data_IF_013103943306
#
_entry.id   IF_013103943306
#
_cell.length_a   1.000
_cell.length_b   1.000
_cell.length_c   1.000
_cell.angle_alpha   90.00
_cell.angle_beta   90.00
_cell.angle_gamma   90.00
#
_symmetry.space_group_name_H-M   'P 1'
#
loop_
_entity.id
_entity.type
_entity.pdbx_description
1 polymer ?
#
# COMPACT_ATOMS: atom_id res chain seq x y z
N UNK A 1 -35.22 -13.86 80.85
CA UNK A 1 -35.89 -13.10 79.59
C UNK A 1 -34.58 -12.74 78.49
N UNK A 2 -34.56 -13.75 77.81
CA UNK A 2 -33.00 -13.37 77.31
C UNK A 2 -33.66 -12.87 75.29
N UNK A 3 -32.78 -11.80 75.35
CA UNK A 3 -33.27 -11.05 74.22
C UNK A 3 -32.13 -11.23 73.36
N UNK A 4 -32.57 -12.15 72.46
CA UNK A 4 -31.69 -12.62 71.13
C UNK A 4 -31.44 -11.78 70.34
N UNK A 5 -29.99 -11.41 70.35
CA UNK A 5 -30.08 -10.01 68.90
C UNK A 5 -28.91 -10.90 67.79
N UNK A 6 -30.27 -10.75 66.70
CA UNK A 6 -30.04 -11.14 65.26
C UNK A 6 -28.85 -10.26 64.86
N UNK A 7 -27.08 -10.45 64.59
CA UNK A 7 -26.58 -9.50 63.79
C UNK A 7 -26.60 -10.31 62.12
N UNK A 8 -27.31 -8.86 61.19
CA UNK A 8 -27.35 -9.14 59.82
C UNK A 8 -26.02 -9.06 59.76
N UNK A 9 -25.21 -9.97 58.73
CA UNK A 9 -23.90 -9.86 58.65
C UNK A 9 -24.32 -9.17 57.14
N UNK A 10 -24.25 -8.56 56.02
CA UNK A 10 -24.48 -7.67 54.80
C UNK A 10 -22.87 -8.29 54.10
N UNK A 11 -22.96 -9.08 53.77
CA UNK A 11 -22.23 -9.61 52.59
C UNK A 11 -21.80 -8.27 50.90
N UNK A 12 -21.02 -7.87 51.62
CA UNK A 12 -20.79 -6.72 50.14
C UNK A 12 -19.92 -7.90 49.08
N UNK A 13 -20.79 -8.37 48.44
CA UNK A 13 -19.88 -8.84 46.68
C UNK A 13 -19.43 -7.82 45.78
N UNK A 14 -18.56 -7.63 46.12
CA UNK A 14 -17.40 -6.57 45.35
C UNK A 14 -17.01 -7.94 43.63
N UNK A 15 -18.04 -7.62 42.58
CA UNK A 15 -17.66 -8.07 41.53
C UNK A 15 -17.00 -7.54 41.10
N UNK A 16 -15.54 -7.83 41.02
CA UNK A 16 -14.12 -7.09 40.00
C UNK A 16 -14.82 -7.61 38.82
N UNK A 17 -15.29 -6.54 37.94
CA UNK A 17 -15.70 -6.33 36.59
C UNK A 17 -13.50 -6.44 35.94
N UNK A 18 -13.22 -7.85 35.73
CA UNK A 18 -11.90 -7.95 34.56
C UNK A 18 -12.51 -7.30 33.24
N UNK A 19 -12.10 -6.00 33.29
CA UNK A 19 -12.07 -5.48 32.17
C UNK A 19 -11.42 -6.21 30.99
N UNK A 20 -12.11 -6.92 30.04
CA UNK A 20 -11.42 -7.86 29.07
C UNK A 20 -10.88 -6.78 28.14
N UNK A 21 -9.32 -6.46 27.69
CA UNK A 21 -9.03 -6.03 27.05
C UNK A 21 -8.97 -6.59 25.99
N UNK A 22 -9.59 -5.53 24.94
CA UNK A 22 -9.95 -6.35 23.83
C UNK A 22 -8.59 -5.85 23.06
N UNK A 23 -8.26 -7.16 22.54
CA UNK A 23 -7.15 -7.41 22.44
C UNK A 23 -7.18 -6.82 20.70
N UNK A 24 -6.20 -5.78 20.14
CA UNK A 24 -6.93 -5.05 18.79
C UNK A 24 -7.12 -6.06 17.95
N UNK A 25 -7.91 -5.70 17.35
CA UNK A 25 -8.30 -7.00 15.97
C UNK A 25 -7.83 -6.59 14.92
N UNK A 26 -6.32 -7.30 14.41
CA UNK A 26 -5.26 -7.20 13.74
C UNK A 26 -5.92 -7.54 12.36
N UNK A 27 -6.39 -6.66 11.52
CA UNK A 27 -6.91 -6.61 10.17
C UNK A 27 -5.98 -6.97 9.60
N UNK A 28 -5.91 -7.79 8.81
CA UNK A 28 -5.40 -8.64 7.84
C UNK A 28 -4.65 -7.90 7.19
N UNK A 29 -3.45 -7.84 6.32
CA UNK A 29 -3.05 -7.28 5.72
C UNK A 29 -3.46 -7.44 4.06
N UNK A 30 -3.60 -5.93 3.36
CA UNK A 30 -4.25 -6.04 2.28
C UNK A 30 -3.16 -6.81 1.14
N UNK A 31 -3.84 -7.03 0.52
CA UNK A 31 -3.08 -8.25 -0.60
C UNK A 31 -3.37 -8.06 -1.88
N UNK A 32 -3.90 -6.80 -2.38
CA UNK A 32 -4.52 -5.60 -2.99
C UNK A 32 -4.32 -4.36 -2.95
N UNK A 33 -3.78 -3.48 -4.32
CA UNK A 33 -4.02 -1.66 -3.92
C UNK A 33 -5.00 -1.42 -4.44
N UNK A 34 -5.30 -0.76 -3.50
CA UNK A 34 -6.59 -0.20 -3.63
C UNK A 34 -6.22 1.47 -3.44
N UNK A 35 -7.49 2.28 -4.42
CA UNK A 35 -6.85 3.81 -3.92
C UNK A 35 -8.60 4.38 -3.76
N UNK A 36 -7.99 5.19 -2.59
CA UNK A 36 -9.36 5.90 -2.05
C UNK A 36 -9.34 7.21 -1.57
N UNK A 37 -10.47 8.23 -1.62
CA UNK A 37 -10.22 9.43 -1.13
C UNK A 37 -9.57 9.52 0.12
N UNK A 38 -9.82 8.87 0.98
CA UNK A 38 -9.47 8.88 2.29
C UNK A 38 -8.24 8.86 2.35
N UNK A 39 -7.51 7.50 2.15
CA UNK A 39 -6.11 6.77 2.29
C UNK A 39 -5.39 7.12 1.15
N UNK A 40 -6.12 7.94 -0.20
CA UNK A 40 -4.88 7.67 -1.45
C UNK A 40 -4.77 5.49 -1.80
N UNK A 41 -4.00 5.94 -2.66
CA UNK A 41 -3.23 4.14 -2.85
C UNK A 41 -2.51 3.81 -1.53
N UNK A 42 -2.80 2.54 -1.27
CA UNK A 42 -2.35 2.00 -0.62
C UNK A 42 -1.18 1.70 -0.65
N UNK A 43 -0.08 1.88 1.06
CA UNK A 43 0.89 2.21 0.58
C UNK A 43 1.72 0.71 0.50
N UNK A 44 1.04 -0.63 0.87
CA UNK A 44 1.90 -1.65 1.04
C UNK A 44 0.58 -2.63 0.66
N UNK A 45 1.17 -4.18 0.01
CA UNK A 45 0.43 -5.49 0.04
C UNK A 45 1.34 -6.43 0.64
N UNK A 46 0.35 -7.45 1.01
CA UNK A 46 1.16 -8.41 1.57
C UNK A 46 1.63 -9.62 0.56
N UNK A 47 2.37 -9.91 -0.18
CA UNK A 47 2.44 -11.34 -1.18
C UNK A 47 2.68 -12.73 -0.31
N UNK A 48 1.72 -13.80 -0.22
CA UNK A 48 2.10 -15.22 0.38
C UNK A 48 2.96 -15.62 -0.63
N UNK A 49 3.93 -16.33 -0.14
CA UNK A 49 4.74 -17.40 -0.91
C UNK A 49 5.03 -18.52 -0.79
N UNK A 50 4.44 -19.24 0.08
CA UNK A 50 4.15 -20.79 1.12
C UNK A 50 5.07 -21.52 0.31
N UNK A 51 6.28 -21.70 1.06
CA UNK A 51 7.42 -22.91 1.22
C UNK A 51 8.50 -22.22 0.66
N UNK A 52 8.53 -21.04 0.07
CA UNK A 52 9.51 -19.84 0.28
C UNK A 52 10.52 -20.14 1.44
N UNK A 53 11.90 -19.51 1.38
CA UNK A 53 12.46 -19.15 2.68
C UNK A 53 12.92 -17.05 1.61
N UNK A 54 13.14 -16.18 2.91
CA UNK A 54 13.56 -14.83 2.72
C UNK A 54 14.45 -14.75 1.90
N UNK A 55 15.63 -15.83 1.71
CA UNK A 55 17.17 -15.74 0.37
C UNK A 55 16.49 -16.15 -0.87
N UNK A 56 15.41 -16.74 -0.88
CA UNK A 56 15.01 -17.54 -2.19
C UNK A 56 14.22 -16.11 -2.76
N UNK A 57 13.34 -15.39 -1.81
CA UNK A 57 12.52 -14.55 -2.59
C UNK A 57 13.46 -13.35 -3.01
N UNK A 58 14.40 -13.14 -1.93
CA UNK A 58 15.10 -12.05 -2.14
C UNK A 58 16.17 -12.52 -3.45
N UNK A 59 16.81 -13.21 -3.80
CA UNK A 59 17.74 -13.79 -4.84
C UNK A 59 16.35 -13.54 -6.36
N UNK A 60 15.27 -13.83 -5.89
CA UNK A 60 13.96 -14.30 -7.74
C UNK A 60 13.51 -12.86 -7.52
N UNK A 61 13.90 -11.64 -6.65
CA UNK A 61 13.44 -10.26 -7.06
C UNK A 61 14.90 -9.62 -7.16
N UNK A 62 16.17 -9.51 -6.86
CA UNK A 62 17.49 -9.33 -7.73
C UNK A 62 17.28 -10.17 -9.10
N UNK A 63 17.00 -11.50 -9.79
CA UNK A 63 17.01 -11.82 -10.82
C UNK A 63 15.91 -11.54 -11.70
N UNK A 64 14.89 -11.30 -11.28
CA UNK A 64 13.73 -10.52 -11.77
C UNK A 64 14.06 -8.72 -11.84
N UNK A 65 14.60 -7.92 -11.41
CA UNK A 65 15.04 -7.07 -11.49
C UNK A 65 16.36 -6.70 -12.70
N UNK A 66 16.99 -8.15 -12.68
CA UNK A 66 18.28 -8.38 -13.23
C UNK A 66 17.27 -8.58 -14.78
N UNK A 67 16.60 -8.76 -15.10
CA UNK A 67 15.82 -9.31 -16.50
C UNK A 67 14.96 -8.32 -17.19
N UNK A 68 14.47 -7.42 -16.40
CA UNK A 68 13.43 -6.33 -16.51
C UNK A 68 13.73 -4.58 -17.06
N UNK A 69 15.33 -4.70 -16.63
CA UNK A 69 15.67 -3.22 -16.62
C UNK A 69 17.45 -3.47 -16.89
N UNK A 70 17.48 -2.38 -17.85
CA UNK A 70 19.09 -2.66 -18.51
C UNK A 70 19.87 -2.12 -18.21
N UNK A 71 19.84 -1.60 -16.98
CA UNK A 71 20.47 -0.77 -16.00
C UNK A 71 20.61 -0.99 -14.65
N UNK A 72 20.34 -2.58 -14.20
CA UNK A 72 19.59 -2.87 -13.16
C UNK A 72 20.64 -2.16 -11.78
N UNK A 73 21.97 -1.85 -11.57
CA UNK A 73 22.83 -0.84 -11.05
C UNK A 73 22.18 0.89 -10.59
N UNK A 74 21.47 0.81 -11.77
CA UNK A 74 21.00 2.22 -11.90
C UNK A 74 19.32 2.33 -10.67
N UNK A 75 18.86 1.24 -11.52
CA UNK A 75 17.96 0.63 -10.71
C UNK A 75 17.50 0.40 -9.35
N UNK A 76 18.39 0.49 -8.40
CA UNK A 76 18.58 -0.30 -7.30
C UNK A 76 18.59 1.32 -6.85
N UNK A 77 17.94 1.34 -5.34
CA UNK A 77 18.20 2.56 -4.65
C UNK A 77 19.11 2.26 -3.40
N UNK A 78 18.68 1.15 -3.03
CA UNK A 78 19.01 0.46 -1.63
C UNK A 78 19.02 -1.41 -1.06
N UNK A 79 19.62 -1.60 -0.76
CA UNK A 79 19.21 -3.09 -0.59
C UNK A 79 19.52 -3.60 0.71
N UNK A 80 19.35 -4.20 1.11
CA UNK A 80 20.28 -5.14 2.74
C UNK A 80 19.85 -6.82 1.76
N UNK A 81 20.54 -7.95 2.16
CA UNK A 81 20.84 -9.27 1.45
C UNK A 81 19.68 -9.64 2.35
N UNK A 82 19.15 -10.48 2.01
CA UNK A 82 17.82 -10.99 2.37
C UNK A 82 16.79 -10.26 3.16
N UNK A 83 17.16 -8.94 3.20
CA UNK A 83 15.98 -8.61 4.17
C UNK A 83 15.34 -7.29 3.55
N UNK A 84 15.44 -6.31 2.72
CA UNK A 84 15.05 -5.57 1.56
C UNK A 84 15.81 -5.29 0.32
N UNK A 85 14.75 -4.81 -0.67
CA UNK A 85 15.45 -4.40 -1.64
C UNK A 85 14.37 -3.05 -1.94
N UNK A 86 14.89 -1.98 -2.43
CA UNK A 86 14.18 -0.85 -2.59
C UNK A 86 15.02 -0.77 -4.07
N UNK A 87 13.74 -0.40 -5.20
CA UNK A 87 14.16 0.17 -6.57
C UNK A 87 13.25 1.30 -7.16
N UNK A 88 14.14 1.89 -8.02
CA UNK A 88 12.79 3.10 -9.16
C UNK A 88 12.65 2.05 -10.81
N UNK A 89 11.24 2.23 -11.14
CA UNK A 89 11.28 1.93 -12.08
C UNK A 89 11.00 3.38 -13.09
N UNK A 90 10.37 2.89 -14.21
CA UNK A 90 9.48 3.72 -15.25
C UNK A 90 8.83 3.06 -16.26
N UNK A 91 7.10 3.19 -16.17
CA UNK A 91 6.30 2.77 -16.71
C UNK A 91 5.55 3.44 -18.01
N UNK A 92 5.32 3.54 -19.54
CA UNK A 92 5.03 4.38 -20.13
C UNK A 92 3.48 4.53 -20.39
N UNK A 93 3.09 5.63 -19.98
CA UNK A 93 1.33 5.41 -20.57
C UNK A 93 0.53 4.62 -19.44
N UNK A 94 0.54 4.98 -17.68
CA UNK A 94 0.26 4.21 -16.97
C UNK A 94 -0.52 5.29 -16.43
N UNK A 95 -0.40 6.50 -16.51
CA UNK A 95 -1.32 7.33 -16.10
C UNK A 95 -2.12 8.30 -16.97
N UNK A 96 -3.08 7.71 -16.98
CA UNK A 96 -4.50 8.37 -18.36
C UNK A 96 -5.43 8.30 -17.40
N UNK A 97 -6.01 9.49 -18.08
CA UNK A 97 -7.07 10.59 -17.92
C UNK A 97 -8.42 10.68 -19.24
N UNK A 98 -9.23 10.58 -19.33
CA UNK A 98 -10.51 10.62 -20.22
C UNK A 98 -10.96 11.85 -20.08
N UNK A 99 -10.91 13.10 -21.41
CA UNK A 99 -11.55 14.22 -21.89
C UNK A 99 -11.97 14.08 -23.22
N UNK A 100 -12.01 14.48 -23.52
CA UNK A 100 -12.39 14.80 -25.17
C UNK A 100 -12.15 12.99 -26.28
N UNK A 101 -10.51 13.39 -25.67
CA UNK A 101 -9.37 12.02 -26.30
C UNK A 101 -8.94 11.68 -24.63
N UNK A 102 -8.29 10.31 -24.64
CA UNK A 102 -8.06 9.93 -23.72
C UNK A 102 -6.35 10.25 -23.79
N UNK A 103 -6.04 10.91 -22.48
CA UNK A 103 -4.47 11.17 -22.49
C UNK A 103 -3.73 10.52 -21.14
N UNK A 104 -2.55 10.48 -21.70
CA UNK A 104 -2.12 9.16 -20.53
C UNK A 104 -0.21 10.12 -20.56
N UNK A 105 0.23 9.67 -19.31
CA UNK A 105 1.56 10.26 -18.98
C UNK A 105 2.46 8.84 -18.86
N UNK A 106 3.76 9.03 -18.71
CA UNK A 106 4.30 7.53 -17.84
C UNK A 106 4.59 8.02 -16.60
N UNK A 107 4.22 7.41 -15.64
CA UNK A 107 4.96 7.19 -14.19
C UNK A 107 6.10 6.24 -14.03
N UNK A 108 6.93 7.37 -12.83
CA UNK A 108 8.11 6.94 -12.08
C UNK A 108 7.53 6.34 -10.86
N UNK A 109 8.19 5.51 -10.33
CA UNK A 109 7.34 5.04 -9.13
C UNK A 109 9.18 4.23 -8.60
N UNK A 110 9.53 4.24 -6.76
CA UNK A 110 9.73 3.86 -6.28
C UNK A 110 9.32 2.81 -5.54
N UNK A 111 9.71 1.83 -5.34
CA UNK A 111 8.86 0.70 -4.02
C UNK A 111 9.87 -0.06 -3.38
N UNK A 112 9.53 -0.47 -2.25
CA UNK A 112 10.40 -1.16 -1.43
C UNK A 112 9.88 -3.16 -0.97
N UNK A 113 10.63 -4.02 -1.72
CA UNK A 113 10.37 -5.23 -0.71
C UNK A 113 11.00 -5.97 0.10
N UNK A 114 9.94 -6.45 1.04
CA UNK A 114 10.62 -6.50 2.41
C UNK A 114 10.50 -8.02 2.65
N UNK A 115 11.26 -8.85 2.65
CA UNK A 115 11.21 -10.49 2.66
C UNK A 115 11.53 -10.93 4.07
N UNK A 116 10.04 -12.05 4.08
CA UNK A 116 10.46 -12.90 5.63
C UNK A 116 9.78 -14.42 4.97
N UNK A 117 10.46 -15.22 5.44
CA UNK A 117 9.85 -16.78 4.84
C UNK A 117 8.10 -16.91 4.95
N UNK A 118 8.09 -17.07 3.66
CA UNK A 118 6.37 -17.23 3.02
C UNK A 118 6.30 -16.31 2.81
N UNK A 119 6.09 -14.98 2.37
CA UNK A 119 5.89 -14.18 2.29
C UNK A 119 6.77 -12.91 2.09
N UNK A 120 6.33 -11.75 0.88
CA UNK A 120 6.70 -10.60 1.34
C UNK A 120 6.17 -9.23 1.56
N UNK A 121 6.62 -8.45 1.75
CA UNK A 121 5.80 -6.55 1.84
C UNK A 121 6.12 -5.98 0.68
N UNK A 122 5.50 -5.86 -0.06
CA UNK A 122 5.97 -4.99 -1.65
C UNK A 122 5.06 -3.28 -1.17
N UNK A 123 5.54 -2.33 -0.92
CA UNK A 123 5.86 -0.97 -0.34
C UNK A 123 5.45 0.14 -1.46
N UNK A 124 4.36 0.65 -1.54
CA UNK A 124 4.77 1.85 -3.06
C UNK A 124 5.44 3.39 -2.42
N UNK A 125 6.23 3.77 -2.32
CA UNK A 125 6.86 4.49 -1.89
C UNK A 125 7.21 6.34 -2.51
N UNK A 126 7.13 6.10 -3.80
CA UNK A 126 6.73 7.20 -4.58
C UNK A 126 5.85 6.85 -5.37
N UNK A 127 5.21 7.98 -6.09
CA UNK A 127 4.37 7.92 -7.40
C UNK A 127 4.63 8.89 -8.03
N UNK A 128 5.17 9.29 -9.35
CA UNK A 128 5.04 10.14 -10.09
C UNK A 128 4.26 10.13 -11.84
N UNK A 129 4.31 11.79 -12.00
CA UNK A 129 3.64 11.13 -13.60
C UNK A 129 4.53 12.44 -14.17
N UNK A 130 4.77 12.05 -15.34
CA UNK A 130 5.66 12.95 -16.85
C UNK A 130 4.66 13.90 -17.22
N UNK A 131 4.58 15.00 -16.46
CA UNK A 131 3.35 16.25 -17.08
C UNK A 131 4.08 17.29 -17.84
N UNK A 132 3.95 18.20 -18.55
CA UNK A 132 3.50 19.51 -19.09
C UNK A 132 2.88 20.33 -18.03
N UNK A 133 4.03 21.27 -17.59
CA UNK A 133 4.06 22.39 -17.14
C UNK A 133 3.07 23.54 -16.92
N UNK A 134 2.23 24.12 -16.91
CA UNK A 134 1.87 25.44 -17.01
C UNK A 134 1.92 25.76 -18.57
N UNK A 135 1.96 27.23 -18.90
CA UNK A 135 2.09 27.98 -20.35
C UNK A 135 3.89 27.59 -20.61
N UNK A 136 4.73 27.16 -19.81
CA UNK A 136 6.00 27.12 -20.32
C UNK A 136 6.46 25.81 -21.65
N UNK A 137 5.20 24.58 -21.59
CA UNK A 137 5.63 23.37 -21.99
C UNK A 137 6.84 22.57 -21.85
N UNK A 138 7.15 22.56 -20.23
CA UNK A 138 8.35 21.73 -20.13
C UNK A 138 7.49 20.63 -19.22
N UNK A 139 8.58 19.33 -19.99
CA UNK A 139 8.00 18.56 -19.22
C UNK A 139 8.53 18.39 -17.82
N UNK A 140 7.74 17.53 -16.24
CA UNK A 140 8.23 17.28 -15.67
C UNK A 140 7.88 16.22 -14.82
N UNK A 141 8.38 15.65 -13.85
CA UNK A 141 8.15 14.70 -12.79
C UNK A 141 6.88 15.21 -11.46
N UNK A 142 5.89 15.11 -11.33
CA UNK A 142 5.42 15.92 -10.59
C UNK A 142 4.99 14.79 -9.96
N UNK A 143 4.44 14.53 -8.31
CA UNK A 143 3.81 13.85 -7.75
C UNK A 143 2.61 13.81 -7.53
N UNK A 144 2.21 12.57 -7.61
CA UNK A 144 0.52 11.64 -7.65
C UNK A 144 0.31 11.77 -6.17
N UNK A 145 -0.53 12.50 -5.91
CA UNK A 145 -1.25 12.40 -4.43
C UNK A 145 -2.85 12.24 -5.07
N UNK A 146 -3.59 10.33 -4.49
CA UNK A 146 -4.52 10.05 -4.55
C UNK A 146 -5.42 10.78 -3.04
N UNK A 147 -4.68 10.85 -2.00
CA UNK A 147 -5.36 11.49 -0.72
C UNK A 147 -5.87 12.83 -0.81
N UNK A 148 -7.01 12.91 -0.20
CA UNK A 148 -8.14 14.15 -0.66
C UNK A 148 -8.15 14.62 -1.79
N UNK A 149 -7.74 13.89 -2.71
CA UNK A 149 -7.72 14.81 -4.41
C UNK A 149 -9.06 15.19 -4.66
N UNK A 150 -9.55 16.82 -4.85
CA UNK A 150 -10.01 17.24 -5.62
C UNK A 150 -10.12 16.81 -7.38
N UNK A 151 -9.65 16.00 -7.39
CA UNK A 151 -8.79 16.19 -9.11
C UNK A 151 -9.75 14.71 -9.13
N UNK A 152 -9.14 13.54 -8.64
CA UNK A 152 -9.59 12.21 -8.25
C UNK A 152 -10.92 11.83 -8.31
N UNK A 153 -11.18 12.82 -6.84
CA UNK A 153 -12.67 12.29 -6.20
C UNK A 153 -13.64 13.31 -6.52
N UNK A 154 -15.09 13.05 -6.04
CA UNK A 154 -16.20 14.15 -6.11
C UNK A 154 -15.94 14.11 -4.25
N UNK A 155 -16.59 15.30 -3.92
CA UNK A 155 -17.34 14.90 -2.53
C UNK A 155 -17.37 13.86 -1.76
N UNK A 156 -17.83 13.01 -2.41
CA UNK A 156 -18.76 12.14 -1.94
C UNK A 156 -17.65 11.00 -2.07
N UNK A 157 -16.58 10.66 -2.09
CA UNK A 157 -15.61 10.05 -2.30
C UNK A 157 -15.81 9.14 -3.74
N UNK A 158 -16.47 9.16 -4.14
CA UNK A 158 -16.80 8.51 -5.41
C UNK A 158 -15.83 8.96 -6.57
N UNK A 159 -15.40 8.12 -7.33
CA UNK A 159 -14.06 8.70 -8.45
C UNK A 159 -14.76 9.16 -9.65
N UNK A 160 -14.25 9.97 -10.00
CA UNK A 160 -14.68 10.97 -11.55
C UNK A 160 -14.63 10.29 -12.55
N UNK A 161 -15.35 10.16 -13.82
CA UNK A 161 -15.39 9.22 -14.45
C UNK A 161 -14.18 9.49 -15.10
N UNK A 162 -13.62 10.46 -15.51
CA UNK A 162 -12.47 11.09 -16.33
C UNK A 162 -11.62 10.25 -15.85
N UNK A 163 -11.30 10.16 -14.25
CA UNK A 163 -10.17 9.06 -13.34
C UNK A 163 -10.93 7.87 -13.01
N UNK A 164 -11.46 6.86 -13.89
CA UNK A 164 -12.17 5.93 -13.66
C UNK A 164 -10.62 4.86 -13.84
N UNK A 165 -10.56 4.67 -14.99
CA UNK A 165 -10.05 3.48 -15.74
C UNK A 165 -8.12 4.43 -15.75
N UNK A 166 -8.04 5.47 -14.76
CA UNK A 166 -6.65 5.84 -14.43
C UNK A 166 -6.60 5.37 -12.81
N UNK A 167 -7.81 5.17 -12.13
CA UNK A 167 -7.67 4.63 -10.77
C UNK A 167 -7.52 2.74 -11.07
N UNK A 168 -8.29 2.02 -11.95
CA UNK A 168 -7.99 0.90 -12.20
C UNK A 168 -6.39 0.25 -12.66
N UNK A 169 -5.78 1.15 -13.74
CA UNK A 169 -4.74 1.05 -14.07
C UNK A 169 -4.08 1.09 -13.30
N UNK A 170 -3.48 2.04 -12.28
CA UNK A 170 -2.82 2.02 -11.24
C UNK A 170 -2.45 0.98 -10.69
N UNK A 171 -3.93 0.35 -10.01
CA UNK A 171 -4.00 -0.65 -9.16
C UNK A 171 -3.54 -1.82 -9.61
N UNK A 172 -4.11 -2.36 -10.81
CA UNK A 172 -3.68 -3.34 -11.74
C UNK A 172 -2.49 -3.32 -11.84
N UNK A 173 -1.54 -2.29 -12.22
CA UNK A 173 -0.16 -2.32 -12.31
C UNK A 173 0.42 -2.65 -11.31
N UNK A 174 0.50 -1.74 -9.94
CA UNK A 174 0.87 -2.31 -8.96
C UNK A 174 0.47 -3.63 -8.06
N UNK A 175 -0.72 -4.32 -8.44
CA UNK A 175 -0.59 -5.66 -8.36
C UNK A 175 0.05 -7.04 -9.12
N UNK A 176 0.13 -6.53 -10.54
CA UNK A 176 0.57 -6.89 -11.69
C UNK A 176 2.24 -7.08 -10.72
N UNK A 177 3.04 -5.86 -11.11
CA UNK A 177 4.23 -5.67 -10.71
C UNK A 177 4.55 -6.55 -9.33
N UNK A 178 3.82 -6.02 -8.55
CA UNK A 178 4.52 -7.22 -6.58
C UNK A 178 3.81 -8.93 -7.11
N UNK A 179 3.81 -9.10 -7.76
CA UNK A 179 2.88 -10.42 -8.20
C UNK A 179 4.09 -11.13 -9.10
N UNK A 180 4.69 -10.28 -9.81
CA UNK A 180 6.07 -11.02 -11.08
C UNK A 180 7.19 -11.17 -10.27
N UNK A 181 7.52 -10.60 -9.28
CA UNK A 181 8.84 -10.81 -8.09
C UNK A 181 9.02 -12.44 -7.62
#
# INVERSE_FOLDING_TARGET
MKKLLIMLISALTSTLYFGQDATPQQTPPPTQFTITKAEGLSPFIVVKTEGKTKEELYKKTIEWINKNYNKPSEVIKAQVENDYIRFQGVSKEKYCWDALVTFCNDIRYEVEVSFKDGKYKFEVLSLEDYHVTGASGLRVWGRINYKDSWTHFKNTGEVRKMYAENVKQITAFFDELSKSL
#
